data_IF_934710256106
#
_entry.id   IF_934710256106
#
_cell.length_a   1.000
_cell.length_b   1.000
_cell.length_c   1.000
_cell.angle_alpha   90.00
_cell.angle_beta   90.00
_cell.angle_gamma   90.00
#
_symmetry.space_group_name_H-M   'P 1'
#
loop_
_entity.id
_entity.type
_entity.pdbx_description
1 polymer ?
#
# COMPACT_ATOMS: atom_id res chain seq x y z
N UNK A 1 38.34 16.55 9.28
CA UNK A 1 38.15 14.80 9.36
C UNK A 1 36.45 14.50 9.00
N UNK A 2 36.71 14.18 10.43
CA UNK A 2 35.31 13.60 11.80
C UNK A 2 34.19 13.68 10.70
N UNK A 3 33.42 14.76 10.33
CA UNK A 3 32.19 15.43 9.73
C UNK A 3 31.73 14.98 8.36
N UNK A 4 32.88 14.83 8.04
CA UNK A 4 32.48 14.67 6.67
C UNK A 4 32.40 12.66 6.33
N UNK A 5 33.21 12.45 7.07
CA UNK A 5 32.56 10.95 7.36
C UNK A 5 31.07 10.57 8.41
N UNK A 6 30.91 11.13 9.17
CA UNK A 6 29.46 11.29 9.74
C UNK A 6 28.62 11.76 8.95
N UNK A 7 28.22 13.24 8.00
CA UNK A 7 27.77 13.25 6.91
C UNK A 7 27.79 11.85 5.72
N UNK A 8 28.15 11.58 5.40
CA UNK A 8 28.60 10.53 4.54
C UNK A 8 27.44 9.29 5.26
N UNK A 9 27.85 8.77 6.10
CA UNK A 9 26.90 8.14 7.02
C UNK A 9 25.47 8.07 7.18
N UNK A 10 25.06 9.25 7.36
CA UNK A 10 24.01 9.85 7.86
C UNK A 10 23.38 9.89 6.26
N UNK A 11 24.12 9.84 5.06
CA UNK A 11 23.12 10.53 3.92
C UNK A 11 23.28 9.52 3.43
N UNK A 12 24.12 8.31 3.72
CA UNK A 12 23.63 6.76 3.31
C UNK A 12 22.96 6.23 3.74
N UNK A 13 22.38 6.34 4.94
CA UNK A 13 21.58 5.92 6.14
C UNK A 13 19.70 6.44 5.76
N UNK A 14 19.75 7.94 5.33
CA UNK A 14 19.07 8.22 4.78
C UNK A 14 18.54 7.67 3.09
N UNK A 15 19.42 7.30 2.00
CA UNK A 15 19.27 6.57 1.13
C UNK A 15 18.55 5.48 1.46
N UNK A 16 19.01 4.48 2.60
CA UNK A 16 18.43 2.95 2.50
C UNK A 16 17.29 3.15 3.06
N UNK A 17 16.50 4.02 3.96
CA UNK A 17 14.91 3.98 4.34
C UNK A 17 14.49 4.44 3.48
N UNK A 18 15.23 4.84 2.01
CA UNK A 18 13.69 5.18 1.19
C UNK A 18 13.47 4.73 0.17
N UNK A 19 14.92 3.53 -0.12
CA UNK A 19 15.05 2.33 -0.85
C UNK A 19 13.66 1.55 0.09
N UNK A 20 13.46 1.23 0.66
CA UNK A 20 12.38 0.72 1.70
C UNK A 20 11.03 0.50 1.09
N UNK A 21 11.05 0.99 0.19
CA UNK A 21 9.66 0.39 -1.11
C UNK A 21 9.05 -0.66 -1.63
N UNK A 22 8.77 -1.68 -0.46
CA UNK A 22 8.35 -2.79 -0.70
C UNK A 22 6.87 -2.91 -2.03
N UNK A 23 7.44 -3.32 -3.26
CA UNK A 23 6.65 -3.81 -4.37
C UNK A 23 6.16 -5.39 -3.91
N UNK A 24 5.26 -5.67 -4.55
CA UNK A 24 5.14 -7.44 -4.64
C UNK A 24 6.03 -7.92 -5.49
N UNK A 25 6.26 -8.98 -4.26
CA UNK A 25 7.21 -10.09 -5.39
C UNK A 25 7.01 -10.24 -6.13
N UNK A 26 7.61 -11.00 -7.88
CA UNK A 26 7.55 -11.89 -8.73
C UNK A 26 6.88 -13.13 -8.45
N UNK A 27 7.38 -13.63 -7.46
CA UNK A 27 7.00 -14.97 -6.71
C UNK A 27 5.79 -14.91 -6.15
N UNK A 28 5.40 -13.88 -5.63
CA UNK A 28 3.79 -13.81 -5.06
C UNK A 28 3.05 -14.69 -5.51
N UNK A 29 1.80 -14.91 -4.46
CA UNK A 29 0.85 -15.95 -5.28
C UNK A 29 0.30 -15.01 -5.90
N UNK A 30 -0.42 -15.51 -7.02
CA UNK A 30 -1.52 -14.52 -7.99
C UNK A 30 -2.78 -13.89 -6.90
N UNK A 31 -3.03 -12.86 -7.33
CA UNK A 31 -3.97 -12.42 -6.69
C UNK A 31 -5.51 -12.80 -6.74
N UNK A 32 -6.08 -13.20 -5.58
CA UNK A 32 -7.00 -13.26 -5.62
C UNK A 32 -8.24 -12.81 -6.31
N UNK A 33 -9.43 -13.44 -6.67
CA UNK A 33 -10.55 -13.26 -7.55
C UNK A 33 -11.14 -11.94 -6.66
N UNK A 34 -11.56 -10.50 -6.69
CA UNK A 34 -12.17 -9.81 -6.37
C UNK A 34 -13.65 -10.56 -5.33
N UNK A 35 -13.36 -10.75 -4.01
CA UNK A 35 -14.81 -11.08 -3.25
C UNK A 35 -15.65 -9.60 -3.85
N UNK A 36 -17.31 -10.11 -4.03
CA UNK A 36 -18.40 -9.70 -4.62
C UNK A 36 -18.64 -9.03 -3.23
N UNK A 37 -18.86 -7.50 -3.73
CA UNK A 37 -19.44 -6.81 -2.34
C UNK A 37 -20.61 -6.04 -2.45
N UNK A 38 -21.71 -5.83 -1.67
CA UNK A 38 -22.57 -5.09 -2.14
C UNK A 38 -22.80 -4.21 -2.13
N UNK A 39 -23.14 -3.49 -3.03
CA UNK A 39 -23.09 -2.16 -3.68
C UNK A 39 -24.65 -0.99 -3.02
N UNK A 40 -24.26 -0.72 -1.62
CA UNK A 40 -25.53 0.37 -1.54
C UNK A 40 -25.62 1.37 -1.91
N UNK A 41 -27.01 1.67 -2.51
CA UNK A 41 -26.91 2.84 -3.44
C UNK A 41 -27.94 3.95 -2.85
N UNK A 42 -27.02 4.98 -1.50
CA UNK A 42 -27.30 6.25 -1.37
C UNK A 42 -27.22 7.68 -1.39
N UNK A 43 -27.95 8.61 -1.39
CA UNK A 43 -28.01 9.71 -1.92
C UNK A 43 -26.39 10.16 -1.12
N UNK A 44 -26.23 11.45 -1.84
CA UNK A 44 -25.34 12.17 -1.92
C UNK A 44 -23.43 11.38 -1.37
N UNK A 45 -23.37 10.16 -1.38
CA UNK A 45 -22.58 9.23 -1.37
C UNK A 45 -22.28 8.21 -2.68
N UNK A 46 -20.88 7.56 -2.64
CA UNK A 46 -20.50 6.70 -3.72
C UNK A 46 -19.59 5.68 -2.97
N UNK A 47 -20.00 4.22 -3.54
CA UNK A 47 -19.22 3.21 -3.01
C UNK A 47 -17.93 3.26 -3.66
N UNK A 48 -16.89 3.19 -2.91
CA UNK A 48 -15.59 2.45 -3.56
C UNK A 48 -15.42 0.91 -2.82
N UNK A 49 -14.50 0.43 -4.22
CA UNK A 49 -15.12 -0.97 -4.45
C UNK A 49 -13.68 -1.27 -3.29
N UNK A 50 -13.77 -2.39 -2.18
CA UNK A 50 -12.81 -3.16 -1.75
C UNK A 50 -11.85 -3.36 -2.43
N UNK A 51 -10.75 -3.78 -2.31
CA UNK A 51 -9.16 -4.30 -2.82
C UNK A 51 -8.62 -5.02 -1.95
N UNK A 52 -7.82 -6.01 -3.02
CA UNK A 52 -6.54 -7.01 -2.70
C UNK A 52 -5.41 -5.93 -2.22
N UNK A 53 -5.00 -5.95 -1.05
CA UNK A 53 -3.58 -5.28 -0.47
C UNK A 53 -2.15 -6.01 -0.61
N UNK A 54 -1.44 -6.23 -1.03
CA UNK A 54 0.03 -7.30 -0.65
C UNK A 54 0.22 -6.48 0.91
N UNK A 55 0.33 -7.56 1.76
CA UNK A 55 0.91 -7.20 3.33
C UNK A 55 2.70 -7.54 3.76
N UNK A 56 3.23 -8.25 2.24
CA UNK A 56 4.65 -8.17 2.45
C UNK A 56 4.50 -9.86 2.60
N UNK A 57 3.43 -10.96 2.91
CA UNK A 57 3.17 -12.54 3.05
C UNK A 57 2.74 -12.63 2.25
N UNK A 58 0.77 -12.20 2.63
CA UNK A 58 0.02 -12.54 2.04
C UNK A 58 -0.96 -11.31 1.57
N UNK A 59 -1.70 -11.66 0.71
CA UNK A 59 -2.85 -10.58 0.15
C UNK A 59 -3.89 -10.97 1.05
N UNK A 60 -4.27 -9.46 1.79
CA UNK A 60 -5.04 -9.06 2.66
C UNK A 60 -6.34 -8.34 1.81
N UNK A 61 -7.69 -8.68 2.07
CA UNK A 61 -8.78 -8.19 1.48
C UNK A 61 -9.12 -6.81 2.66
N UNK A 62 -9.31 -5.81 1.40
CA UNK A 62 -9.29 -4.03 2.36
C UNK A 62 -11.03 -3.78 1.64
N UNK A 63 -12.05 -4.18 2.55
CA UNK A 63 -13.46 -4.07 2.41
C UNK A 63 -13.62 -2.90 1.73
N UNK A 64 -14.22 -2.44 1.14
CA UNK A 64 -15.40 -1.57 0.23
C UNK A 64 -15.79 -0.54 1.00
N UNK A 65 -16.04 0.93 1.23
CA UNK A 65 -16.59 1.50 2.09
C UNK A 65 -17.16 2.80 0.95
N UNK A 66 -18.07 3.54 1.59
CA UNK A 66 -18.72 5.00 1.23
C UNK A 66 -18.25 5.99 1.67
N UNK A 67 -17.76 6.46 0.76
CA UNK A 67 -17.53 8.11 0.62
C UNK A 67 -18.49 9.21 0.15
N UNK A 68 -18.14 10.43 0.89
CA UNK A 68 -19.09 11.50 0.24
C UNK A 68 -18.69 11.43 -1.00
N UNK A 69 -19.65 12.56 -1.93
CA UNK A 69 -19.46 12.71 -3.44
C UNK A 69 -18.55 14.13 -3.20
N UNK A 70 -17.39 13.87 -3.84
CA UNK A 70 -16.77 15.37 -3.71
C UNK A 70 -17.42 16.81 -4.07
#
# INVERSE_FOLDING_TARGET
MRNRLKQRCVVLALFALLAACQNVPPNAPPMPPPKPEMQPVLPNTFWVMGYWRWSGTQWTWIPGHLAPKP
#
